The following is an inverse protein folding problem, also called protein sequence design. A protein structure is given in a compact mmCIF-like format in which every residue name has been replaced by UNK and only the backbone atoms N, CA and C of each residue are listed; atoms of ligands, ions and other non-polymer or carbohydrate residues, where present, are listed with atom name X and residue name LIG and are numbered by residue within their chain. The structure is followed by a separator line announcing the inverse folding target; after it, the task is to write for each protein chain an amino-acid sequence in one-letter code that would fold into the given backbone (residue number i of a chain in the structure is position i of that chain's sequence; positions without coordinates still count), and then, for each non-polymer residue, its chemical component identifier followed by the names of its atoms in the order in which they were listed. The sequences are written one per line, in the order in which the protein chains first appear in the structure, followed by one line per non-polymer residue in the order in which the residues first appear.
data_IF_079644797442
#
_entry.id   IF_079644797442
#
_cell.length_a   1.000
_cell.length_b   1.000
_cell.length_c   1.000
_cell.angle_alpha   90.00
_cell.angle_beta   90.00
_cell.angle_gamma   90.00
#
_symmetry.space_group_name_H-M   'P 1'
#
loop_
_entity.id
_entity.type
_entity.pdbx_description
1 polymer ?
#
# COMPACT_ATOMS: atom_id res chain seq x y z
N UNK A 1 -40.70 -65.98 -15.71
CA UNK A 1 -40.69 -64.67 -15.57
C UNK A 1 -39.36 -63.68 -15.26
N UNK A 2 -38.71 -63.68 -16.56
CA UNK A 2 -37.62 -63.00 -16.44
C UNK A 2 -37.03 -62.49 -17.89
N UNK A 3 -37.41 -61.52 -17.61
CA UNK A 3 -37.21 -60.54 -19.14
C UNK A 3 -36.93 -59.00 -18.75
N UNK A 4 -35.63 -58.27 -19.37
CA UNK A 4 -35.47 -57.44 -19.66
C UNK A 4 -34.88 -56.55 -18.68
N UNK A 5 -33.53 -56.56 -19.18
CA UNK A 5 -32.11 -55.89 -18.40
C UNK A 5 -31.34 -55.47 -19.01
N UNK A 6 -30.85 -56.21 -20.02
CA UNK A 6 -29.72 -56.51 -20.61
C UNK A 6 -30.02 -56.07 -22.03
N UNK A 7 -30.97 -55.61 -22.42
CA UNK A 7 -31.19 -55.52 -24.34
C UNK A 7 -31.28 -53.69 -24.19
N UNK A 8 -31.65 -53.05 -23.31
CA UNK A 8 -31.64 -51.72 -23.17
C UNK A 8 -30.65 -50.95 -22.97
N UNK A 9 -29.33 -51.24 -22.59
CA UNK A 9 -28.04 -50.91 -22.78
C UNK A 9 -26.91 -50.78 -23.56
N UNK A 10 -27.46 -51.84 -25.10
CA UNK A 10 -26.76 -52.06 -26.05
C UNK A 10 -27.16 -51.20 -26.79
N UNK A 11 -28.70 -50.76 -26.65
CA UNK A 11 -29.75 -49.95 -27.72
C UNK A 11 -29.37 -48.34 -27.27
N UNK A 12 -29.28 -48.20 -25.88
CA UNK A 12 -28.64 -46.80 -25.61
C UNK A 12 -27.40 -46.70 -26.37
N UNK A 13 -26.54 -47.54 -26.32
CA UNK A 13 -24.69 -47.15 -26.43
C UNK A 13 -24.95 -47.01 -28.33
N UNK A 14 -25.61 -48.03 -28.90
CA UNK A 14 -25.90 -47.63 -30.30
C UNK A 14 -26.60 -46.48 -30.80
N UNK A 15 -27.84 -45.95 -30.00
CA UNK A 15 -28.57 -44.71 -30.39
C UNK A 15 -27.06 -43.51 -30.14
N UNK A 16 -26.47 -43.65 -29.15
CA UNK A 16 -25.10 -42.75 -28.42
C UNK A 16 -24.48 -42.40 -29.88
N UNK A 17 -23.99 -43.72 -30.06
CA UNK A 17 -22.90 -44.00 -31.26
C UNK A 17 -23.26 -42.95 -32.79
N UNK A 18 -24.89 -43.37 -32.56
CA UNK A 18 -25.31 -43.37 -34.27
C UNK A 18 -25.32 -41.82 -34.33
N UNK A 19 -25.85 -40.89 -33.00
CA UNK A 19 -25.95 -39.94 -32.62
C UNK A 19 -24.77 -38.68 -33.05
N UNK A 20 -23.73 -39.12 -32.20
CA UNK A 20 -22.82 -38.68 -32.53
C UNK A 20 -21.80 -38.72 -34.37
N UNK A 21 -22.08 -40.24 -34.72
CA UNK A 21 -21.72 -40.20 -35.99
C UNK A 21 -22.61 -39.21 -36.91
N UNK A 22 -23.95 -39.23 -37.11
CA UNK A 22 -24.56 -37.68 -37.49
C UNK A 22 -24.20 -36.73 -37.44
N UNK A 23 -23.84 -36.17 -36.35
CA UNK A 23 -23.38 -34.64 -35.66
C UNK A 23 -21.84 -34.75 -36.52
N UNK A 24 -20.92 -35.63 -36.23
CA UNK A 24 -19.59 -35.77 -36.97
C UNK A 24 -20.26 -35.14 -38.51
N UNK A 25 -20.65 -36.12 -39.28
CA UNK A 25 -20.81 -35.60 -40.87
C UNK A 25 -21.84 -34.98 -40.98
N UNK A 26 -22.55 -34.01 -40.09
CA UNK A 26 -23.29 -32.27 -40.09
C UNK A 26 -22.33 -31.45 -39.67
N UNK A 27 -21.38 -31.83 -39.32
CA UNK A 27 -20.08 -31.20 -38.79
C UNK A 27 -19.21 -31.05 -40.00
N UNK A 28 -19.01 -32.03 -40.33
CA UNK A 28 -18.12 -32.01 -41.42
C UNK A 28 -18.38 -31.34 -42.96
N UNK A 29 -19.88 -31.84 -43.51
CA UNK A 29 -20.56 -31.05 -44.53
C UNK A 29 -20.38 -29.73 -44.43
N UNK A 30 -20.62 -29.11 -43.02
CA UNK A 30 -20.79 -27.46 -42.89
C UNK A 30 -19.39 -27.08 -42.85
N UNK A 31 -18.18 -28.00 -42.75
CA UNK A 31 -17.08 -27.58 -42.44
C UNK A 31 -16.20 -27.04 -44.31
N UNK A 32 -16.97 -28.52 -44.85
CA UNK A 32 -16.68 -28.38 -46.58
C UNK A 32 -17.67 -27.03 -47.40
N UNK A 33 -18.40 -26.81 -46.87
CA UNK A 33 -19.18 -25.60 -47.26
C UNK A 33 -18.17 -24.45 -46.59
N UNK A 34 -17.92 -24.13 -45.82
CA UNK A 34 -17.02 -22.97 -45.31
C UNK A 34 -15.86 -22.63 -46.51
N UNK A 35 -14.90 -24.06 -46.12
CA UNK A 35 -13.84 -24.14 -47.58
C UNK A 35 -14.20 -23.68 -48.52
N UNK A 36 -15.67 -23.98 -49.36
CA UNK A 36 -15.78 -23.45 -50.60
C UNK A 36 -16.24 -21.66 -50.35
N UNK A 37 -16.80 -21.16 -49.58
CA UNK A 37 -16.74 -20.12 -48.97
C UNK A 37 -15.64 -18.99 -49.27
N UNK A 38 -14.68 -19.80 -48.42
CA UNK A 38 -12.94 -19.40 -48.21
C UNK A 38 -12.30 -19.01 -49.74
N UNK A 39 -12.23 -20.33 -50.36
CA UNK A 39 -11.85 -20.05 -51.52
C UNK A 39 -12.57 -18.99 -53.00
N UNK A 40 -14.12 -18.94 -52.74
CA UNK A 40 -14.74 -17.93 -53.04
C UNK A 40 -14.01 -16.53 -52.48
N UNK A 41 -13.82 -16.67 -50.90
CA UNK A 41 -13.70 -14.98 -50.91
C UNK A 41 -11.73 -14.96 -51.63
N UNK A 42 -11.51 -16.01 -51.25
CA UNK A 42 -9.87 -15.55 -51.81
C UNK A 42 -9.39 -15.24 -53.06
N UNK A 43 -10.39 -15.97 -54.16
CA UNK A 43 -10.36 -15.64 -55.46
C UNK A 43 -11.12 -14.26 -55.50
N UNK A 44 -12.00 -13.43 -55.14
CA UNK A 44 -12.52 -12.30 -55.07
C UNK A 44 -11.07 -11.33 -54.74
N UNK A 45 -10.78 -11.46 -53.41
CA UNK A 45 -9.24 -10.81 -53.24
C UNK A 45 -8.32 -10.58 -54.44
N UNK A 46 -8.29 -11.87 -54.93
CA UNK A 46 -6.86 -12.19 -56.12
C UNK A 46 -7.46 -11.23 -57.56
N UNK A 47 -8.93 -11.47 -57.41
CA UNK A 47 -9.44 -10.82 -58.88
C UNK A 47 -9.22 -9.41 -58.58
N UNK A 48 -9.73 -8.95 -57.53
CA UNK A 48 -9.57 -7.27 -56.61
C UNK A 48 -7.84 -6.42 -56.58
N UNK A 49 -7.21 -7.68 -56.58
CA UNK A 49 -5.30 -7.38 -56.53
C UNK A 49 -5.31 -6.91 -57.80
N UNK A 50 -5.73 -8.05 -58.88
CA UNK A 50 -5.52 -7.84 -60.23
C UNK A 50 -5.76 -6.83 -60.82
N UNK A 51 -6.90 -6.37 -60.52
CA UNK A 51 -7.93 -4.92 -61.38
C UNK A 51 -6.69 -3.70 -60.99
N UNK A 52 -6.61 -3.76 -59.54
CA UNK A 52 -5.71 -2.77 -58.99
C UNK A 52 -4.52 -2.60 -59.40
N UNK A 53 -4.00 -3.73 -59.78
CA UNK A 53 -2.23 -4.17 -60.49
C UNK A 53 -2.82 -3.33 -61.79
N UNK A 54 -3.83 -3.54 -62.52
CA UNK A 54 -3.92 -3.01 -63.85
C UNK A 54 -4.02 -1.42 -63.90
N UNK A 55 -4.72 -1.00 -62.67
CA UNK A 55 -5.40 0.74 -62.79
C UNK A 55 -4.16 1.00 -62.27
N UNK A 56 -3.20 0.54 -61.37
CA UNK A 56 -1.81 1.30 -61.13
C UNK A 56 -0.61 1.38 -62.16
N UNK A 57 -0.98 0.60 -63.37
CA UNK A 57 0.16 0.62 -64.40
C UNK A 57 -1.03 1.48 -65.82
N UNK A 58 -2.13 1.95 -65.87
CA UNK A 58 -2.57 2.57 -66.64
C UNK A 58 -2.08 4.55 -65.68
N UNK A 59 -2.62 4.50 -64.53
CA UNK A 59 -1.79 5.78 -63.78
C UNK A 59 -0.06 5.82 -64.11
N UNK A 60 0.43 5.31 -63.92
CA UNK A 60 2.05 5.34 -64.19
C UNK A 60 2.12 5.97 -65.55
N UNK A 61 1.05 5.96 -66.16
CA UNK A 61 1.62 6.64 -67.58
C UNK A 61 1.52 8.51 -68.04
N UNK A 62 1.22 9.08 -67.12
CA UNK A 62 0.71 10.44 -66.55
C UNK A 62 1.44 10.75 -65.80
N UNK A 63 2.54 11.17 -66.35
CA UNK A 63 3.83 11.74 -65.36
C UNK A 63 2.92 13.33 -65.48
N UNK A 64 2.33 14.01 -64.48
CA UNK A 64 1.96 15.62 -64.02
C UNK A 64 3.12 15.60 -63.17
N UNK A 65 4.24 16.15 -63.49
CA UNK A 65 5.42 16.19 -62.72
C UNK A 65 5.31 17.65 -62.02
N UNK A 66 4.77 17.37 -60.91
CA UNK A 66 4.09 18.30 -60.03
C UNK A 66 5.08 18.88 -59.12
N UNK A 67 5.77 20.30 -59.38
CA UNK A 67 6.46 21.00 -58.63
C UNK A 67 6.40 21.31 -57.37
N UNK A 68 7.23 20.12 -56.70
CA UNK A 68 7.58 19.17 -55.40
C UNK A 68 8.27 20.58 -54.45
N UNK A 69 9.00 21.53 -55.13
CA UNK A 69 9.65 22.49 -54.60
C UNK A 69 9.26 23.35 -53.89
N UNK A 70 8.05 23.94 -54.12
CA UNK A 70 7.11 24.71 -53.53
C UNK A 70 6.66 23.98 -51.95
N UNK A 71 6.57 23.12 -52.14
CA UNK A 71 5.16 22.46 -51.23
C UNK A 71 6.80 21.77 -50.15
N UNK A 72 7.78 21.41 -50.31
CA UNK A 72 9.20 21.36 -49.37
C UNK A 72 9.53 22.54 -48.94
N UNK A 73 9.25 24.16 -49.61
CA UNK A 73 9.52 24.93 -48.70
C UNK A 73 8.60 25.34 -48.09
N UNK A 74 7.36 25.40 -48.14
CA UNK A 74 6.49 25.33 -47.00
C UNK A 74 6.17 25.03 -46.34
N UNK A 75 6.75 23.32 -45.97
CA UNK A 75 7.02 22.60 -44.84
C UNK A 75 8.33 23.03 -44.14
N UNK A 76 9.19 23.08 -44.71
CA UNK A 76 10.63 24.19 -44.06
C UNK A 76 9.96 24.96 -43.05
N UNK A 77 9.53 25.72 -43.76
CA UNK A 77 8.89 27.19 -43.07
C UNK A 77 8.25 27.10 -41.92
N UNK A 78 6.96 26.05 -41.77
CA UNK A 78 6.34 25.34 -41.08
C UNK A 78 7.04 24.63 -39.94
N UNK A 79 7.77 24.04 -40.11
CA UNK A 79 8.56 22.99 -39.12
C UNK A 79 9.45 24.49 -38.02
N UNK A 80 9.87 25.40 -38.73
CA UNK A 80 10.85 26.00 -38.72
C UNK A 80 9.82 26.87 -37.34
N UNK A 81 8.40 27.77 -38.01
CA UNK A 81 8.18 28.42 -36.90
C UNK A 81 7.15 27.30 -35.72
N UNK A 82 7.09 26.50 -36.03
CA UNK A 82 6.76 25.15 -34.87
C UNK A 82 7.65 24.97 -33.61
N UNK A 83 9.32 24.91 -34.03
CA UNK A 83 10.45 25.10 -33.54
C UNK A 83 10.56 26.36 -32.30
N UNK A 84 10.08 27.53 -33.50
CA UNK A 84 10.13 28.99 -32.54
C UNK A 84 9.11 29.20 -31.34
N UNK A 85 7.96 28.22 -31.70
CA UNK A 85 6.65 28.55 -31.11
C UNK A 85 7.22 27.74 -29.86
N UNK A 86 7.74 26.70 -29.87
CA UNK A 86 8.19 25.87 -28.85
C UNK A 86 9.21 26.49 -28.08
N UNK A 87 10.12 27.21 -28.87
CA UNK A 87 10.76 27.58 -27.50
C UNK A 87 10.32 29.07 -27.18
N UNK A 88 9.39 29.66 -27.56
CA UNK A 88 8.82 30.34 -26.86
C UNK A 88 7.69 29.93 -25.96
N UNK A 89 7.19 29.22 -25.94
CA UNK A 89 5.96 28.48 -25.15
C UNK A 89 7.10 28.50 -23.83
N UNK A 90 6.01 29.25 -22.77
CA UNK A 90 6.32 29.37 -21.50
C UNK A 90 6.35 27.82 -20.94
N UNK A 91 7.58 27.11 -20.73
CA UNK A 91 7.36 25.67 -19.85
C UNK A 91 6.72 25.88 -18.56
N UNK A 92 6.24 25.04 -18.86
CA UNK A 92 5.19 24.94 -17.39
C UNK A 92 6.21 24.57 -16.16
N UNK A 93 6.29 25.57 -15.99
CA UNK A 93 7.93 25.24 -14.84
C UNK A 93 6.03 24.40 -13.33
N UNK A 94 5.93 23.45 -13.08
CA UNK A 94 5.39 22.91 -12.33
C UNK A 94 6.26 22.42 -10.95
N UNK A 95 5.81 23.69 -10.29
CA UNK A 95 6.54 23.53 -8.86
C UNK A 95 6.64 22.56 -8.44
N UNK A 96 7.27 21.18 -8.47
CA UNK A 96 6.64 20.12 -7.18
C UNK A 96 7.58 20.60 -5.95
N UNK A 97 6.03 21.23 -4.89
CA UNK A 97 6.65 21.18 -3.64
C UNK A 97 6.69 19.71 -3.09
N UNK A 98 7.76 19.07 -2.78
CA UNK A 98 7.95 18.24 -2.03
C UNK A 98 8.32 18.09 -0.98
N UNK A 99 7.89 18.33 0.38
CA UNK A 99 8.07 18.14 1.83
C UNK A 99 9.12 16.81 1.68
N UNK A 100 10.44 16.87 1.05
CA UNK A 100 11.36 16.16 1.13
C UNK A 100 12.56 16.00 2.56
N UNK A 101 11.91 15.37 3.66
CA UNK A 101 12.59 15.38 4.76
C UNK A 101 14.10 15.50 4.76
N UNK A 102 15.00 15.09 3.39
CA UNK A 102 16.13 15.60 3.60
C UNK A 102 16.04 16.32 1.80
N UNK A 103 17.03 17.00 1.68
CA UNK A 103 17.48 17.89 0.55
C UNK A 103 18.57 16.55 -0.47
N UNK A 104 17.94 17.02 -1.87
CA UNK A 104 18.69 15.69 -2.46
C UNK A 104 20.00 15.85 -2.93
N UNK A 105 20.94 17.56 -2.21
CA UNK A 105 21.77 17.82 -2.42
C UNK A 105 22.70 17.77 -1.29
N UNK A 106 23.63 17.10 -0.69
CA UNK A 106 24.39 17.18 1.03
C UNK A 106 23.73 16.82 1.99
N UNK A 107 22.73 15.97 1.57
CA UNK A 107 22.17 14.92 2.73
C UNK A 107 23.20 14.67 4.02
N UNK A 108 24.26 14.20 3.45
CA UNK A 108 25.39 13.64 4.59
C UNK A 108 25.47 15.09 5.28
N UNK A 109 25.94 16.06 5.43
CA UNK A 109 25.93 17.56 5.87
C UNK A 109 25.26 17.59 7.12
N UNK A 110 24.47 17.87 6.17
CA UNK A 110 22.87 17.85 7.04
C UNK A 110 22.26 16.79 8.12
N UNK A 111 22.03 15.90 7.51
CA UNK A 111 22.26 15.23 8.85
C UNK A 111 23.19 14.95 10.18
N UNK A 112 25.04 15.22 9.69
CA UNK A 112 25.82 15.26 10.53
C UNK A 112 25.84 16.62 11.61
N UNK A 113 25.03 17.77 11.00
CA UNK A 113 24.85 19.01 11.96
C UNK A 113 23.88 18.72 12.67
N UNK A 114 22.54 18.40 11.79
CA UNK A 114 21.25 18.07 13.19
C UNK A 114 21.06 17.02 13.86
N UNK A 115 21.60 15.77 13.41
CA UNK A 115 21.83 14.75 14.06
C UNK A 115 22.42 14.72 15.23
N UNK A 116 23.70 15.08 14.65
CA UNK A 116 24.97 15.92 16.04
C UNK A 116 25.17 16.32 16.68
N UNK A 117 24.71 17.82 16.94
CA UNK A 117 24.51 18.31 17.30
C UNK A 117 23.14 19.25 18.14
N UNK A 118 22.45 19.33 17.21
CA UNK A 118 21.08 19.77 17.40
C UNK A 118 20.18 18.36 18.37
N UNK A 119 20.00 17.58 17.61
CA UNK A 119 19.72 16.36 18.47
C UNK A 119 20.18 15.94 19.71
N UNK A 120 21.40 16.37 19.90
CA UNK A 120 22.24 15.73 20.82
C UNK A 120 22.31 16.61 22.08
N UNK A 121 21.74 17.95 21.91
CA UNK A 121 21.67 18.82 23.24
C UNK A 121 19.86 18.58 23.72
N UNK A 122 19.41 18.42 22.12
CA UNK A 122 17.90 18.08 22.92
C UNK A 122 17.38 17.05 23.68
N UNK A 123 18.58 15.69 23.04
CA UNK A 123 18.62 14.60 24.07
C UNK A 123 18.64 14.98 25.57
N UNK A 124 20.10 15.85 25.78
CA UNK A 124 20.30 16.08 27.04
C UNK A 124 19.48 16.86 27.61
N UNK A 125 19.02 18.14 27.12
CA UNK A 125 17.78 18.95 27.64
C UNK A 125 16.55 17.89 28.42
N UNK A 126 15.98 16.68 27.54
CA UNK A 126 15.23 15.89 27.65
C UNK A 126 15.66 15.24 29.03
N UNK A 127 16.74 14.37 28.95
CA UNK A 127 17.28 14.32 29.98
C UNK A 127 17.57 15.04 31.49
N UNK A 128 18.23 16.30 31.66
CA UNK A 128 18.56 17.34 32.60
C UNK A 128 16.87 17.35 32.87
N UNK A 129 15.68 17.36 32.26
CA UNK A 129 14.24 17.61 32.79
C UNK A 129 13.94 16.66 33.52
N UNK A 130 14.11 15.28 33.05
CA UNK A 130 14.06 13.94 33.22
C UNK A 130 14.58 13.88 34.91
N UNK A 131 15.84 14.36 34.77
CA UNK A 131 16.80 14.01 35.95
C UNK A 131 16.21 14.70 37.13
N UNK A 132 15.78 16.20 36.53
CA UNK A 132 15.25 17.15 37.60
C UNK A 132 14.41 17.14 38.28
N UNK A 133 13.15 16.44 37.72
CA UNK A 133 12.02 16.00 37.66
C UNK A 133 12.32 14.32 38.99
N UNK A 134 12.85 13.73 38.54
CA UNK A 134 13.28 12.55 39.50
C UNK A 134 13.80 12.81 40.46
N UNK A 135 14.90 13.91 40.31
CA UNK A 135 15.03 14.30 41.97
C UNK A 135 14.60 14.95 42.84
N UNK A 136 13.77 15.89 42.58
CA UNK A 136 12.54 16.94 43.27
C UNK A 136 11.56 15.45 43.76
N UNK A 137 11.25 14.37 42.79
CA UNK A 137 10.44 13.49 43.23
C UNK A 137 10.80 12.16 44.52
N UNK A 138 12.32 12.35 44.47
CA UNK A 138 13.09 11.47 45.19
C UNK A 138 13.53 12.36 46.86
N UNK A 139 13.80 13.40 46.36
CA UNK A 139 13.75 14.20 47.54
C UNK A 139 12.13 14.77 48.29
N UNK A 140 11.20 14.47 47.94
CA UNK A 140 9.88 14.66 48.19
C UNK A 140 9.58 13.38 48.83
N UNK A 141 9.57 12.51 48.48
CA UNK A 141 9.39 11.56 49.17
C UNK A 141 10.11 10.85 50.08
N UNK A 142 11.17 11.16 50.24
CA UNK A 142 12.24 11.02 51.35
C UNK A 142 12.26 11.78 52.18
N UNK A 143 11.69 13.05 52.63
CA UNK A 143 11.25 13.90 53.11
C UNK A 143 9.94 13.68 53.77
N UNK A 144 9.04 13.40 52.91
CA UNK A 144 7.63 12.75 53.54
C UNK A 144 7.69 11.27 54.42
N UNK A 145 8.63 10.48 53.74
CA UNK A 145 9.08 9.39 55.19
C UNK A 145 9.73 9.46 56.07
N UNK A 146 11.03 10.31 56.13
CA UNK A 146 11.01 11.00 57.36
C UNK A 146 10.21 11.82 58.33
N UNK A 147 9.13 12.16 57.87
CA UNK A 147 8.40 12.54 58.32
C UNK A 147 7.64 12.32 59.26
N UNK A 148 7.19 10.88 58.23
CA UNK A 148 6.27 9.93 58.58
C UNK A 148 6.40 9.03 60.06
N UNK A 149 8.29 8.96 59.52
CA UNK A 149 8.91 7.52 60.69
C UNK A 149 9.00 8.65 61.76
N UNK A 150 9.15 10.23 62.06
CA UNK A 150 9.13 10.54 63.17
C UNK A 150 7.72 10.96 64.08
N UNK A 151 7.22 10.87 63.18
CA UNK A 151 5.42 10.96 64.16
C UNK A 151 4.65 9.66 64.46
N UNK A 152 5.31 8.47 63.46
CA UNK A 152 5.41 7.50 64.29
C UNK A 152 6.16 6.67 65.11
N UNK A 153 7.59 7.13 65.33
CA UNK A 153 8.41 7.52 66.93
C UNK A 153 7.57 8.00 67.77
N UNK A 154 7.15 9.17 67.21
CA UNK A 154 6.56 10.28 68.71
C UNK A 154 5.08 9.77 69.51
N UNK A 155 4.40 8.96 67.94
CA UNK A 155 2.94 8.03 68.50
C UNK A 155 3.31 6.94 69.31
N UNK A 156 4.81 6.35 69.10
CA UNK A 156 4.88 5.01 69.66
C UNK A 156 5.40 5.46 71.19
N UNK A 157 6.80 6.32 71.08
CA UNK A 157 7.16 6.74 72.57
C UNK A 157 5.87 7.61 73.12
N UNK A 158 4.90 8.11 73.23
CA UNK A 158 3.67 8.38 73.39
C UNK A 158 2.87 7.34 74.51
N UNK A 159 2.77 6.16 73.30
CA UNK A 159 1.92 5.36 73.72
C UNK A 159 2.69 4.35 74.90
N UNK A 160 4.58 3.67 74.85
CA UNK A 160 4.56 3.34 75.53
C UNK A 160 4.99 4.50 77.06
N UNK A 161 4.89 5.46 76.96
CA UNK A 161 4.96 6.59 77.82
C UNK A 161 3.33 6.69 78.67
N UNK A 162 2.20 6.12 77.94
CA UNK A 162 0.87 6.24 78.31
C UNK A 162 0.93 4.87 78.90
N UNK A 163 1.36 3.90 78.21
CA UNK A 163 0.86 2.25 79.00
C UNK A 163 1.90 2.68 80.19
N UNK A 164 3.16 2.38 80.31
CA UNK A 164 4.19 3.06 81.43
C UNK A 164 3.40 3.04 82.81
N UNK A 165 3.16 4.61 82.59
CA UNK A 165 3.00 5.40 83.73
C UNK A 165 1.12 5.26 83.92
N UNK A 166 -0.27 4.51 83.02
CA UNK A 166 -1.24 4.23 83.58
C UNK A 166 -1.38 2.74 84.61
N UNK A 167 -2.69 2.68 85.18
CA UNK A 167 -3.02 1.71 85.69
C UNK A 167 -3.05 0.40 84.81
N UNK A 168 -3.64 -0.73 85.64
CA UNK A 168 -3.59 -1.95 85.23
C UNK A 168 -4.68 -2.44 84.29
N UNK A 169 -6.28 -1.97 84.42
CA UNK A 169 -6.75 -1.59 83.21
C UNK A 169 -6.70 -1.05 82.49
N UNK A 170 -6.69 0.31 82.33
CA UNK A 170 -6.28 0.95 81.45
C UNK A 170 -5.01 -0.07 80.13
N UNK A 171 -3.86 -0.54 81.22
CA UNK A 171 -3.19 -1.02 80.25
C UNK A 171 -3.31 -2.47 79.91
N UNK A 172 -4.47 -2.96 79.84
CA UNK A 172 -5.39 -3.87 79.57
C UNK A 172 -6.21 -3.53 78.36
N UNK A 173 -7.12 -2.70 78.66
CA UNK A 173 -7.64 -1.34 77.40
C UNK A 173 -6.97 -1.35 76.42
N UNK A 174 -5.98 -0.58 76.49
CA UNK A 174 -4.63 -0.42 75.36
C UNK A 174 -4.10 -1.77 74.51
N UNK A 175 -3.84 -2.61 75.71
CA UNK A 175 -3.73 -3.79 75.00
C UNK A 175 -4.90 -4.74 73.87
N UNK A 176 -5.85 -4.42 74.39
CA UNK A 176 -6.77 -5.15 73.50
C UNK A 176 -7.30 -4.32 72.04
N UNK A 177 -7.01 -3.26 72.63
CA UNK A 177 -7.10 -1.84 71.23
C UNK A 177 -6.13 -2.22 70.47
N UNK A 178 -5.17 -2.68 70.55
CA UNK A 178 -4.00 -3.05 69.67
C UNK A 178 -3.95 -4.53 69.03
N UNK A 179 -4.59 -5.91 69.68
CA UNK A 179 -5.00 -6.91 69.39
C UNK A 179 -6.12 -6.54 68.04
N UNK A 180 -6.73 -5.47 68.81
CA UNK A 180 -7.91 -5.34 67.57
C UNK A 180 -7.41 -4.79 66.46
N UNK A 181 -6.41 -3.89 66.09
CA UNK A 181 -6.31 -2.82 65.04
C UNK A 181 -5.24 -3.93 64.50
N UNK A 182 -4.86 -5.31 64.95
CA UNK A 182 -3.66 -6.38 63.87
C UNK A 182 -5.05 -7.13 63.48
N UNK A 183 -6.09 -7.26 64.30
CA UNK A 183 -7.18 -8.17 63.62
C UNK A 183 -8.27 -7.93 62.60
N UNK A 184 -8.15 -6.35 62.39
CA UNK A 184 -8.58 -5.52 61.63
C UNK A 184 -8.19 -4.95 60.28
N UNK A 185 -6.95 -5.77 60.00
CA UNK A 185 -5.90 -5.34 58.94
C UNK A 185 -6.38 -6.40 58.06
#
# INVERSE_FOLDING_TARGET
METNSNTDKGHIERETLQLVLEEFTLEQKTNNQHIEALITAVKNVEDKIDVFKKEHRIEKNVSEQLDIKQIEAILQKGFLDIKYMIGRQPKNIVKKFQILLFPEQDAKLFYKIVFSRWFLWLAIMVALSNLYNWGIHYSDNNKEIEIQQIQNDRLRKAWEYMYDNNNKETKKLMKKAYINSLENK
#
